data_IF_365683625428
#
_entry.id   IF_365683625428
#
_cell.length_a   1.000
_cell.length_b   1.000
_cell.length_c   1.000
_cell.angle_alpha   90.00
_cell.angle_beta   90.00
_cell.angle_gamma   90.00
#
_symmetry.space_group_name_H-M   'P 1'
#
loop_
_entity.id
_entity.type
_entity.pdbx_description
1 polymer ?
#
# COMPACT_ATOMS: atom_id res chain seq x y z
N UNK A 1 9.84 -11.41 0.09
CA UNK A 1 8.96 -9.67 -0.33
C UNK A 1 7.21 -10.04 -0.51
N UNK A 2 6.98 -9.50 0.38
CA UNK A 2 5.41 -9.81 0.75
C UNK A 2 4.93 -8.92 -0.34
N UNK A 3 3.51 -9.15 -0.45
CA UNK A 3 2.39 -8.36 -1.33
C UNK A 3 0.96 -8.48 -0.34
N UNK A 4 1.12 -7.43 0.16
CA UNK A 4 -0.46 -7.58 1.18
C UNK A 4 -1.50 -7.84 0.28
N UNK A 5 -2.10 -7.10 -0.92
CA UNK A 5 -3.04 -7.53 -1.22
C UNK A 5 -3.22 -9.22 -1.88
N UNK A 6 -1.90 -10.19 -2.12
CA UNK A 6 -2.09 -11.17 -2.39
C UNK A 6 -1.75 -12.15 -1.42
N UNK A 7 -1.35 -12.10 -0.02
CA UNK A 7 -1.46 -12.14 1.08
C UNK A 7 -2.86 -12.47 2.19
N UNK A 8 -3.70 -11.84 1.33
CA UNK A 8 -5.49 -11.07 1.95
C UNK A 8 -4.92 -10.32 2.95
N UNK A 9 -4.31 -8.99 2.74
CA UNK A 9 -4.20 -7.95 3.40
C UNK A 9 -3.70 -7.45 4.46
N UNK A 10 -3.31 -6.45 5.43
CA UNK A 10 -3.00 -5.65 6.24
C UNK A 10 -2.37 -7.01 7.52
N UNK A 11 -4.10 -7.92 7.49
CA UNK A 11 -3.76 -8.22 9.13
C UNK A 11 -2.72 -9.61 8.77
N UNK A 12 -2.88 -10.34 6.95
CA UNK A 12 -1.75 -11.46 7.16
C UNK A 12 -0.51 -11.13 6.92
N UNK A 13 -0.33 -10.07 5.99
CA UNK A 13 1.04 -9.20 6.43
C UNK A 13 1.54 -8.91 7.86
N UNK A 14 1.37 -8.23 8.45
CA UNK A 14 1.70 -7.89 10.00
C UNK A 14 2.22 -9.32 10.48
N UNK A 15 1.88 -10.77 10.43
CA UNK A 15 1.83 -11.82 10.90
C UNK A 15 3.21 -11.97 10.11
N UNK A 16 3.59 -11.95 9.02
CA UNK A 16 4.56 -12.36 7.76
C UNK A 16 5.73 -11.44 8.33
N UNK A 17 5.39 -10.29 8.32
CA UNK A 17 6.35 -8.77 9.05
C UNK A 17 6.92 -9.73 10.51
N UNK A 18 6.16 -9.98 11.43
CA UNK A 18 6.35 -10.33 12.63
C UNK A 18 7.60 -11.47 12.49
N UNK A 19 7.06 -12.62 11.37
CA UNK A 19 7.93 -13.60 11.40
C UNK A 19 9.30 -13.39 11.03
N UNK A 20 9.10 -12.59 9.78
CA UNK A 20 10.52 -12.37 8.83
C UNK A 20 11.31 -11.22 10.01
N UNK A 21 10.57 -10.49 10.79
CA UNK A 21 11.35 -9.58 12.29
C UNK A 21 12.35 -10.53 13.36
N UNK A 22 11.25 -11.54 13.81
CA UNK A 22 12.02 -12.49 14.59
C UNK A 22 13.00 -13.50 13.87
N UNK A 23 12.68 -13.94 12.56
CA UNK A 23 14.31 -14.26 11.65
C UNK A 23 15.25 -13.71 11.46
N UNK A 24 15.36 -12.25 11.23
CA UNK A 24 16.37 -11.31 11.46
C UNK A 24 16.47 -11.33 10.18
N UNK A 25 15.43 -10.94 9.45
CA UNK A 25 14.99 -10.89 7.73
C UNK A 25 14.82 -9.36 7.38
N UNK A 26 14.95 -8.78 6.26
CA UNK A 26 15.48 -7.26 5.50
C UNK A 26 13.71 -7.77 4.76
N UNK A 27 13.23 -6.71 4.81
CA UNK A 27 11.49 -6.20 3.88
C UNK A 27 12.13 -5.62 2.50
N UNK A 28 11.33 -6.40 1.54
CA UNK A 28 11.06 -5.61 0.43
C UNK A 28 10.08 -5.85 -0.05
N UNK A 29 8.53 -5.16 0.42
CA UNK A 29 7.05 -5.69 -0.32
C UNK A 29 6.80 -5.24 -1.61
N UNK A 30 6.34 -6.12 -2.11
CA UNK A 30 6.05 -6.13 -3.64
C UNK A 30 4.49 -5.33 -3.82
N UNK A 31 4.85 -4.95 -5.40
CA UNK A 31 3.78 -4.37 -5.91
C UNK A 31 3.31 -3.03 -4.99
N UNK A 32 1.92 -3.19 -4.53
CA UNK A 32 1.47 -2.21 -4.35
C UNK A 32 1.65 -0.82 -3.33
N UNK A 33 2.76 0.35 -3.58
CA UNK A 33 3.45 1.18 -3.05
C UNK A 33 2.76 2.19 -2.12
N UNK A 34 1.78 2.30 -2.36
CA UNK A 34 0.96 3.19 -2.05
C UNK A 34 -0.15 2.54 -0.54
N UNK A 35 0.03 1.75 -0.37
CA UNK A 35 0.04 0.34 0.58
C UNK A 35 1.01 0.49 1.31
N UNK A 36 2.09 0.10 0.55
CA UNK A 36 3.40 -0.64 1.33
C UNK A 36 4.53 0.09 2.13
N UNK A 37 3.77 1.93 1.64
CA UNK A 37 5.06 2.31 2.15
C UNK A 37 4.51 2.46 3.53
N UNK A 38 3.47 2.66 4.07
CA UNK A 38 3.24 2.74 5.34
C UNK A 38 3.74 1.29 6.17
N UNK A 39 3.36 0.27 5.57
CA UNK A 39 4.04 -0.62 6.19
C UNK A 39 5.32 -0.98 6.33
N UNK A 40 5.82 -0.69 5.15
CA UNK A 40 7.19 -0.74 5.32
C UNK A 40 8.14 0.22 6.57
N UNK A 41 7.20 1.56 6.44
CA UNK A 41 7.39 2.40 7.66
C UNK A 41 7.60 2.07 9.42
N UNK A 42 6.25 0.64 9.12
CA UNK A 42 6.53 0.23 10.66
C UNK A 42 7.48 -0.78 10.93
N UNK A 43 8.20 -1.32 9.63
CA UNK A 43 9.69 -2.37 9.91
C UNK A 43 10.49 -1.83 10.92
N UNK A 44 11.20 -2.75 11.94
CA UNK A 44 12.25 -2.51 12.32
C UNK A 44 13.60 -2.26 11.94
N UNK A 45 14.04 -3.40 10.36
CA UNK A 45 15.27 -3.00 10.26
C UNK A 45 14.89 -1.92 8.53
N UNK A 46 15.87 -1.04 8.24
CA UNK A 46 15.53 -0.61 7.08
C UNK A 46 14.55 -1.14 5.60
N UNK A 47 13.68 -1.21 4.98
CA UNK A 47 13.02 -2.12 4.34
C UNK A 47 13.38 -1.43 2.78
N UNK A 48 13.10 -2.11 1.55
CA UNK A 48 12.96 -1.38 0.54
C UNK A 48 11.45 -1.29 -0.39
N UNK A 49 10.99 0.05 -0.86
CA UNK A 49 9.58 -0.06 -0.79
C UNK A 49 9.72 0.03 -2.68
N UNK A 50 8.98 -0.64 -3.47
CA UNK A 50 9.10 -0.50 -5.67
C UNK A 50 8.37 0.56 -5.62
N UNK A 51 8.86 0.93 -6.57
CA UNK A 51 7.76 2.71 -7.20
C UNK A 51 7.63 1.97 -8.67
N UNK A 52 6.38 2.08 -9.01
CA UNK A 52 5.93 2.45 -10.39
C UNK A 52 4.30 2.74 -10.48
N UNK A 53 4.18 3.40 -11.54
CA UNK A 53 3.18 4.47 -11.93
C UNK A 53 1.98 4.14 -12.34
N UNK A 54 1.69 2.26 -12.36
CA UNK A 54 0.60 1.91 -12.74
C UNK A 54 -0.65 2.21 -12.21
N UNK A 55 -0.64 2.44 -10.70
CA UNK A 55 -1.57 2.59 -9.80
C UNK A 55 -2.20 3.94 -9.82
N UNK A 56 -1.48 4.96 -10.27
CA UNK A 56 -1.54 5.96 -9.67
C UNK A 56 -2.50 6.44 -10.44
N UNK A 57 -3.17 6.31 -11.73
CA UNK A 57 -3.97 6.97 -12.55
C UNK A 57 -5.76 6.50 -11.83
N UNK A 58 -5.73 5.85 -10.66
CA UNK A 58 -6.42 5.55 -9.70
C UNK A 58 -7.10 5.99 -8.46
N UNK A 59 -5.95 7.15 -8.40
CA UNK A 59 -5.88 8.06 -7.15
C UNK A 59 -5.72 9.28 -6.99
N UNK A 60 -6.80 10.05 -6.93
CA UNK A 60 -5.88 11.47 -6.59
C UNK A 60 -4.83 12.34 -6.43
N UNK A 61 -4.25 11.38 -5.35
CA UNK A 61 -2.81 12.05 -4.53
C UNK A 61 -2.12 11.15 -5.58
N UNK A 62 -0.39 11.93 -5.04
CA UNK A 62 0.54 11.48 -5.68
C UNK A 62 1.42 10.88 -4.45
N UNK A 63 2.57 9.91 -4.36
CA UNK A 63 3.43 9.87 -3.52
C UNK A 63 4.31 10.43 -4.03
N UNK A 64 5.34 10.85 -3.09
CA UNK A 64 6.47 11.72 -3.46
C UNK A 64 7.89 11.24 -2.86
N UNK A 65 8.88 10.81 -4.14
CA UNK A 65 9.82 10.27 -4.36
C UNK A 65 11.62 11.45 -3.65
N UNK A 66 12.02 11.78 -2.43
CA UNK A 66 12.82 12.77 -2.55
C UNK A 66 14.31 12.32 -1.86
N UNK A 67 15.20 12.44 -2.72
CA UNK A 67 16.70 11.44 -2.31
C UNK A 67 16.27 10.46 -1.96
N UNK A 68 16.25 10.13 -3.07
CA UNK A 68 15.83 8.40 -3.09
C UNK A 68 15.03 7.58 -2.35
N UNK A 69 14.35 8.11 -1.61
CA UNK A 69 13.39 7.73 -0.35
C UNK A 69 11.77 8.54 -1.09
N UNK A 70 10.88 7.30 -0.76
CA UNK A 70 9.57 7.31 -0.60
C UNK A 70 9.29 8.15 0.03
N UNK A 71 8.26 9.24 0.18
CA UNK A 71 7.88 9.89 1.78
C UNK A 71 7.14 9.28 2.36
N UNK A 72 6.60 8.87 3.35
CA UNK A 72 5.86 8.30 4.12
C UNK A 72 4.24 9.49 3.93
N UNK A 73 3.54 9.35 3.66
CA UNK A 73 2.34 10.17 3.13
C UNK A 73 1.42 10.18 4.97
N UNK A 74 1.37 12.05 5.29
CA UNK A 74 0.93 11.87 6.31
C UNK A 74 -1.01 12.54 6.42
N UNK A 75 -1.18 12.27 4.91
CA UNK A 75 -2.68 12.56 5.17
C UNK A 75 -3.52 10.78 6.39
N UNK A 76 -4.93 10.95 6.99
CA UNK A 76 -5.39 9.90 7.57
C UNK A 76 -5.50 8.63 6.63
N UNK A 77 -5.37 7.53 7.51
CA UNK A 77 -5.49 6.33 6.53
C UNK A 77 -4.57 5.87 5.49
N UNK A 78 -5.02 5.22 4.47
CA UNK A 78 -3.83 5.01 3.24
C UNK A 78 -3.67 6.76 2.77
N UNK A 79 -4.60 7.42 3.36
CA UNK A 79 -4.73 9.09 2.12
C UNK A 79 -4.86 8.92 0.76
N UNK A 80 -5.77 8.24 0.34
CA UNK A 80 -6.43 7.99 -0.93
C UNK A 80 -7.62 8.28 -1.10
N UNK A 81 -7.91 8.61 -2.64
CA UNK A 81 -9.35 9.32 -2.56
C UNK A 81 -9.32 8.77 -3.90
N UNK A 82 -10.34 7.39 -4.44
CA UNK A 82 -10.82 7.45 -5.96
C UNK A 82 -10.78 8.23 -7.21
N UNK A 83 -10.17 8.56 -7.86
CA UNK A 83 -10.30 9.68 -9.14
C UNK A 83 -11.37 9.35 -9.93
N UNK A 84 -11.55 10.03 -10.71
CA UNK A 84 -13.37 10.47 -11.32
C UNK A 84 -12.53 9.10 -12.78
N UNK A 85 -11.69 8.70 -12.96
CA UNK A 85 -11.15 7.45 -13.94
C UNK A 85 -11.92 6.23 -13.46
N UNK A 86 -11.20 5.95 -12.18
CA UNK A 86 -12.14 4.60 -11.76
C UNK A 86 -13.84 4.31 -12.13
N UNK A 87 -14.55 5.48 -11.96
CA UNK A 87 -15.87 5.21 -12.64
C UNK A 87 -16.27 5.01 -14.48
N UNK A 88 -15.21 5.09 -14.72
CA UNK A 88 -15.15 4.53 -16.51
C UNK A 88 -14.52 3.66 -16.75
N UNK A 89 -13.52 3.11 -15.56
CA UNK A 89 -12.99 1.53 -15.63
C UNK A 89 -13.59 0.46 -15.16
N UNK A 90 -14.73 1.55 -14.26
CA UNK A 90 -15.51 -0.13 -13.49
C UNK A 90 -16.19 -0.62 -14.24
N UNK A 91 -15.81 -2.32 -14.28
CA UNK A 91 -16.86 -3.21 -14.76
C UNK A 91 -17.73 -3.70 -13.91
N UNK A 92 -18.10 -3.53 -13.14
CA UNK A 92 -18.64 -4.34 -12.13
C UNK A 92 -18.52 -3.69 -10.80
N UNK A 93 -19.84 -3.63 -10.10
CA UNK A 93 -20.24 -3.01 -8.53
C UNK A 93 -21.39 -3.34 -8.09
N UNK A 94 -21.76 -3.56 -6.69
CA UNK A 94 -22.59 -4.14 -5.98
C UNK A 94 -22.68 -3.56 -4.53
N UNK A 95 -23.73 -2.86 -4.16
CA UNK A 95 -23.49 -2.75 -2.65
C UNK A 95 -24.60 -3.36 -1.73
N UNK A 96 -24.16 -3.22 -0.44
CA UNK A 96 -25.24 -4.17 0.42
C UNK A 96 -25.48 -2.78 1.48
N UNK A 97 -26.30 -2.95 2.67
CA UNK A 97 -26.69 -2.02 3.41
C UNK A 97 -27.39 -0.72 2.80
N UNK A 98 -27.37 0.63 3.64
CA UNK A 98 -27.46 1.34 3.00
C UNK A 98 -26.81 2.61 3.93
N UNK A 99 -26.49 3.67 2.90
CA UNK A 99 -25.57 4.83 3.54
C UNK A 99 -26.71 5.00 4.35
N UNK A 100 -26.13 5.88 5.70
CA UNK A 100 -27.15 6.49 6.72
C UNK A 100 -27.00 7.49 6.80
#
# INVERSE_FOLDING_TARGET
MPDAPRVGGITPFLKVAALADHAGLMLAPHFAMELHVHLAACYTREPWVEHFEWLEPLFNEKLETRDGRMIVPTRPGLGLTLSDRVAGWTAQASEVGGRA
#
